data_IF_557637693111
#
_entry.id   IF_557637693111
#
_cell.length_a   1.000
_cell.length_b   1.000
_cell.length_c   1.000
_cell.angle_alpha   90.00
_cell.angle_beta   90.00
_cell.angle_gamma   90.00
#
_symmetry.space_group_name_H-M   'P 1'
#
loop_
_entity.id
_entity.type
_entity.pdbx_description
1 polymer ?
#
# COMPACT_ATOMS: atom_id res chain seq x y z
N UNK A 1 -25.92 -8.78 -13.18
CA UNK A 1 -26.53 -7.85 -11.61
C UNK A 1 -25.08 -6.78 -11.57
N UNK A 2 -25.44 -5.32 -11.16
CA UNK A 2 -24.39 -4.87 -10.20
C UNK A 2 -24.38 -5.51 -8.62
N UNK A 3 -23.36 -5.95 -8.74
CA UNK A 3 -22.83 -6.14 -7.29
C UNK A 3 -23.38 -5.10 -6.31
N UNK A 4 -23.63 -5.66 -5.43
CA UNK A 4 -23.62 -4.42 -4.45
C UNK A 4 -23.68 -4.95 -2.62
N UNK A 5 -22.35 -4.31 -2.28
CA UNK A 5 -22.71 -5.05 -0.76
C UNK A 5 -22.87 -4.02 -0.04
N UNK A 6 -23.25 -4.17 1.06
CA UNK A 6 -23.70 -3.49 2.60
C UNK A 6 -22.98 -3.74 3.91
N UNK A 7 -22.10 -2.81 4.44
CA UNK A 7 -21.42 -2.87 5.06
C UNK A 7 -21.67 -2.16 6.65
N UNK A 8 -21.83 -2.54 8.05
CA UNK A 8 -21.99 -2.23 8.95
C UNK A 8 -20.62 -1.33 9.28
N UNK A 9 -19.96 -0.28 9.47
CA UNK A 9 -18.89 0.33 9.98
C UNK A 9 -19.63 0.97 11.51
N UNK A 10 -18.27 0.29 12.55
CA UNK A 10 -18.32 0.87 13.60
C UNK A 10 -17.58 2.15 13.63
N UNK A 11 -18.24 3.20 13.31
CA UNK A 11 -17.51 4.89 14.19
C UNK A 11 -17.59 5.11 15.40
N UNK A 12 -16.83 5.83 15.71
CA UNK A 12 -16.42 6.19 17.02
C UNK A 12 -17.86 7.31 17.33
N UNK A 13 -18.57 7.48 16.49
CA UNK A 13 -19.37 8.41 16.53
C UNK A 13 -21.00 7.90 16.27
N UNK A 14 -20.63 7.16 15.39
CA UNK A 14 -22.37 6.31 14.91
C UNK A 14 -21.94 4.87 14.36
N UNK A 15 -22.15 3.56 14.35
CA UNK A 15 -22.34 2.83 13.51
C UNK A 15 -23.40 2.94 12.39
N UNK A 16 -22.61 3.00 11.00
CA UNK A 16 -23.77 2.90 9.87
C UNK A 16 -23.03 2.38 8.97
N UNK A 17 -24.76 1.49 8.17
CA UNK A 17 -24.63 0.97 7.01
C UNK A 17 -24.11 2.00 5.92
N UNK A 18 -23.07 1.24 5.08
CA UNK A 18 -22.38 1.89 3.89
C UNK A 18 -22.67 1.03 2.42
N UNK A 19 -23.55 1.52 1.50
CA UNK A 19 -23.88 0.73 0.24
C UNK A 19 -22.35 0.74 -0.21
N UNK A 20 -22.12 -0.13 -1.01
CA UNK A 20 -20.91 -0.59 -2.14
C UNK A 20 -21.37 -0.79 -3.66
N UNK A 21 -21.73 0.30 -4.46
CA UNK A 21 -22.38 0.00 -5.67
C UNK A 21 -20.51 -0.66 -6.77
N UNK A 22 -21.10 -1.83 -7.19
CA UNK A 22 -20.33 -2.36 -8.41
C UNK A 22 -18.98 -2.69 -7.35
N UNK A 23 -18.91 -3.33 -6.03
CA UNK A 23 -17.93 -3.18 -5.69
C UNK A 23 -17.69 -4.71 -6.01
N UNK A 24 -16.04 -5.50 -6.10
CA UNK A 24 -15.49 -6.48 -6.83
C UNK A 24 -14.92 -6.90 -5.61
N UNK A 25 -14.97 -7.69 -4.55
CA UNK A 25 -14.08 -7.80 -3.24
C UNK A 25 -13.05 -9.09 -3.79
N UNK A 26 -13.39 -10.10 -4.36
CA UNK A 26 -12.55 -10.99 -4.84
C UNK A 26 -11.63 -10.15 -6.05
N UNK A 27 -11.93 -9.35 -6.44
CA UNK A 27 -10.78 -8.60 -7.75
C UNK A 27 -9.91 -8.08 -7.02
N UNK A 28 -10.50 -7.60 -5.67
CA UNK A 28 -9.03 -6.64 -4.77
C UNK A 28 -8.41 -7.49 -4.21
N UNK A 29 -9.17 -8.40 -3.67
CA UNK A 29 -8.32 -9.37 -2.85
C UNK A 29 -7.23 -10.18 -3.45
N UNK A 30 -7.79 -10.49 -4.81
CA UNK A 30 -6.62 -11.36 -5.84
C UNK A 30 -5.39 -9.63 -6.12
N UNK A 31 -5.84 -8.82 -6.65
CA UNK A 31 -4.65 -7.72 -6.96
C UNK A 31 -3.79 -7.38 -5.51
N UNK A 32 -4.69 -7.77 -4.32
CA UNK A 32 -3.66 -7.53 -3.39
C UNK A 32 -2.82 -8.59 -3.15
N UNK A 33 -3.15 -10.18 -3.48
CA UNK A 33 -2.65 -10.92 -3.06
C UNK A 33 -1.24 -11.08 -3.64
N UNK A 34 -1.61 -10.65 -5.20
CA UNK A 34 -0.62 -10.68 -6.41
C UNK A 34 0.53 -9.49 -5.91
N UNK A 35 -0.07 -8.11 -5.66
CA UNK A 35 0.82 -7.23 -4.48
C UNK A 35 1.63 -7.64 -3.90
N UNK A 36 1.30 -8.70 -2.89
CA UNK A 36 1.92 -8.84 -1.52
C UNK A 36 3.06 -10.21 -2.20
N UNK A 37 3.01 -10.76 -2.49
CA UNK A 37 3.78 -11.86 -3.52
C UNK A 37 4.87 -11.44 -4.62
N UNK A 38 4.55 -10.20 -5.50
CA UNK A 38 5.58 -9.51 -6.01
C UNK A 38 6.27 -8.72 -4.80
N UNK A 39 5.87 -7.90 -3.38
CA UNK A 39 6.69 -7.76 -2.96
C UNK A 39 7.70 -8.98 -1.93
N UNK A 40 7.18 -10.28 -1.55
CA UNK A 40 7.94 -11.28 -1.26
C UNK A 40 9.03 -11.63 -1.89
N UNK A 41 8.83 -12.17 -3.29
CA UNK A 41 9.96 -11.77 -4.34
C UNK A 41 11.01 -10.65 -4.67
N UNK A 42 10.15 -9.27 -4.42
CA UNK A 42 11.37 -7.85 -4.61
C UNK A 42 12.46 -8.67 -2.83
N UNK A 43 11.94 -8.97 -2.48
CA UNK A 43 12.35 -8.95 -0.71
C UNK A 43 13.30 -10.08 -0.67
N UNK A 44 13.05 -11.08 -0.94
CA UNK A 44 13.88 -12.24 -1.42
C UNK A 44 14.50 -12.34 -2.67
N UNK A 45 14.64 -11.80 -3.65
CA UNK A 45 15.89 -11.06 -4.54
C UNK A 45 16.77 -10.48 -4.20
N UNK A 46 16.13 -9.08 -3.26
CA UNK A 46 17.13 -8.26 -2.97
C UNK A 46 17.79 -8.32 -1.48
N UNK A 47 17.38 -9.18 -0.76
CA UNK A 47 17.68 -9.38 1.07
C UNK A 47 17.73 -8.24 1.59
N UNK A 48 17.05 -7.22 1.99
CA UNK A 48 17.33 -6.11 1.93
C UNK A 48 15.63 -5.10 1.73
N UNK A 49 15.73 -4.40 3.18
CA UNK A 49 14.11 -3.56 2.66
C UNK A 49 13.60 -3.66 3.96
N UNK A 50 12.16 -3.02 3.82
CA UNK A 50 11.26 -3.26 4.91
C UNK A 50 9.80 -3.33 4.54
N UNK A 51 9.33 -4.50 4.63
CA UNK A 51 8.26 -5.30 4.23
C UNK A 51 7.25 -5.97 4.96
N UNK A 52 7.26 -5.77 6.47
CA UNK A 52 6.24 -5.71 7.46
C UNK A 52 4.94 -4.60 7.53
N UNK A 53 5.54 -3.26 6.97
CA UNK A 53 4.49 -2.37 6.62
C UNK A 53 3.76 -2.03 5.15
N UNK A 54 4.70 -2.37 4.33
CA UNK A 54 4.44 -2.47 2.88
C UNK A 54 2.93 -3.54 2.24
N UNK A 55 3.18 -4.99 3.08
CA UNK A 55 2.64 -5.97 3.46
C UNK A 55 0.88 -5.47 4.05
N UNK A 56 1.50 -5.13 5.79
CA UNK A 56 0.41 -4.47 5.77
C UNK A 56 -0.95 -3.24 5.31
N UNK A 57 -0.02 -2.34 4.42
CA UNK A 57 -0.50 -1.24 3.69
C UNK A 57 -1.40 -1.65 2.59
N UNK A 58 -0.43 -2.91 1.83
CA UNK A 58 -1.18 -3.60 0.87
C UNK A 58 -2.88 -3.27 0.65
N UNK A 59 -4.08 -3.55 1.15
CA UNK A 59 -5.04 -3.11 0.98
C UNK A 59 -5.30 -2.02 0.67
N UNK A 60 -5.07 -1.08 1.46
CA UNK A 60 -5.23 0.35 1.09
C UNK A 60 -4.51 1.00 0.60
N UNK A 61 -3.56 0.33 -0.21
CA UNK A 61 -2.80 1.03 -1.51
C UNK A 61 -3.67 0.25 -2.41
N UNK A 62 -4.39 -0.97 -2.58
CA UNK A 62 -5.06 -1.51 -3.54
C UNK A 62 -6.64 -0.76 -3.37
N UNK A 63 -7.01 -0.51 -2.67
CA UNK A 63 -8.47 0.16 -2.68
C UNK A 63 -8.60 1.67 -2.66
N UNK A 64 -7.00 2.24 -2.45
CA UNK A 64 -6.89 3.62 -3.06
C UNK A 64 -6.70 4.33 -4.43
N UNK A 65 -6.09 2.88 -4.65
CA UNK A 65 -6.01 3.10 -6.58
C UNK A 65 -6.83 2.24 -7.30
N UNK A 66 -7.77 1.58 -7.20
CA UNK A 66 -8.39 0.47 -7.93
C UNK A 66 -9.57 1.13 -7.91
N UNK A 67 -10.79 1.39 -6.44
CA UNK A 67 -12.28 1.64 -6.06
C UNK A 67 -12.67 2.99 -6.70
N UNK A 68 -11.73 3.78 -7.80
CA UNK A 68 -12.41 4.60 -8.09
C UNK A 68 -12.86 5.81 -7.69
N UNK A 69 -13.25 7.44 -7.77
CA UNK A 69 -13.55 8.39 -6.72
C UNK A 69 -14.63 8.13 -6.10
N UNK A 70 -15.68 7.54 -6.91
CA UNK A 70 -17.21 7.46 -6.21
C UNK A 70 -17.06 6.48 -4.99
N UNK A 71 -16.45 5.63 -5.04
CA UNK A 71 -15.91 4.47 -3.90
C UNK A 71 -14.99 5.15 -2.41
N UNK A 72 -14.60 6.89 -2.95
CA UNK A 72 -13.89 7.01 -1.87
C UNK A 72 -12.48 6.83 -2.09
N UNK A 73 -11.67 6.32 -3.29
CA UNK A 73 -10.79 6.16 -4.08
C UNK A 73 -9.98 7.28 -4.71
N UNK A 74 -8.43 6.80 -5.51
CA UNK A 74 -8.34 8.39 -6.01
C UNK A 74 -8.77 8.68 -7.01
N UNK A 75 -8.81 10.20 -8.08
CA UNK A 75 -9.00 10.22 -8.98
C UNK A 75 -7.62 9.88 -9.61
N UNK A 76 -7.02 8.98 -10.45
CA UNK A 76 -5.77 8.26 -10.34
C UNK A 76 -5.42 7.89 -11.70
N UNK A 77 -4.96 8.59 -12.56
CA UNK A 77 -4.39 7.46 -14.19
C UNK A 77 -2.89 7.17 -13.70
N UNK A 78 -2.58 5.61 -13.89
CA UNK A 78 -1.36 5.24 -13.18
C UNK A 78 -0.77 5.17 -14.43
N UNK A 79 -1.55 5.51 -15.64
CA UNK A 79 -0.66 5.98 -17.03
C UNK A 79 0.21 7.31 -17.05
N UNK A 80 -0.17 8.16 -16.52
CA UNK A 80 0.74 9.52 -16.24
C UNK A 80 0.12 9.66 -14.50
N UNK A 81 1.17 9.16 -13.55
CA UNK A 81 1.14 9.08 -12.08
C UNK A 81 0.95 10.17 -11.72
N UNK A 82 2.31 11.64 -12.57
CA UNK A 82 2.96 12.55 -12.31
C UNK A 82 1.66 13.86 -12.27
N UNK A 83 0.56 13.43 -13.17
CA UNK A 83 0.07 14.62 -13.38
C UNK A 83 -0.66 15.69 -12.33
N UNK A 84 -0.23 16.89 -12.57
CA UNK A 84 -0.50 17.68 -11.60
C UNK A 84 -2.02 17.61 -10.78
N UNK A 85 -3.15 17.63 -11.59
CA UNK A 85 -4.44 17.65 -10.92
C UNK A 85 -4.81 16.19 -10.53
N UNK A 86 -3.64 15.05 -10.23
CA UNK A 86 -4.31 13.49 -9.89
C UNK A 86 -4.22 14.09 -8.46
N UNK A 87 -5.26 13.20 -7.90
CA UNK A 87 -4.87 13.08 -6.62
C UNK A 87 -3.48 12.38 -5.98
N UNK A 88 -3.61 12.77 -5.12
CA UNK A 88 -2.04 12.18 -4.27
C UNK A 88 -1.99 11.01 -3.03
N UNK A 89 -1.67 10.26 -3.63
CA UNK A 89 -1.46 8.82 -2.75
C UNK A 89 0.31 9.19 -1.87
N UNK A 90 0.30 9.12 -0.60
CA UNK A 90 1.59 9.42 0.10
C UNK A 90 2.11 8.44 1.32
N UNK A 91 2.89 7.89 1.52
CA UNK A 91 3.59 7.24 1.90
C UNK A 91 4.31 7.70 3.20
N UNK A 92 3.11 8.40 4.16
CA UNK A 92 3.87 9.00 4.87
C UNK A 92 4.88 8.81 5.95
N UNK A 93 5.14 6.88 6.18
CA UNK A 93 6.35 6.37 6.37
C UNK A 93 7.19 5.85 5.10
N UNK A 94 7.99 6.51 4.48
CA UNK A 94 8.84 6.87 3.64
C UNK A 94 9.31 4.84 3.26
N UNK A 95 9.77 4.41 4.04
CA UNK A 95 10.03 3.27 4.01
C UNK A 95 9.02 1.91 3.66
N UNK A 96 7.75 2.69 3.64
CA UNK A 96 7.25 1.60 3.13
C UNK A 96 6.66 1.56 1.18
N UNK A 97 7.51 2.65 1.04
CA UNK A 97 8.00 2.50 -0.40
C UNK A 97 7.68 1.46 -1.40
N UNK A 98 8.17 0.11 -1.28
CA UNK A 98 7.47 -1.10 -1.65
C UNK A 98 6.35 -1.82 -2.50
N UNK A 99 5.83 -1.30 -1.69
CA UNK A 99 4.00 -1.35 -2.02
C UNK A 99 3.92 -0.66 -2.72
N UNK A 100 3.76 0.70 -3.60
CA UNK A 100 3.40 1.14 -4.32
C UNK A 100 4.20 0.54 -5.53
N UNK A 101 5.34 0.51 -5.50
CA UNK A 101 6.67 -0.15 -6.76
C UNK A 101 5.72 -1.59 -6.86
N UNK A 102 5.40 -2.75 -5.74
CA UNK A 102 4.99 -4.00 -5.96
C UNK A 102 3.71 -3.47 -6.61
N UNK A 103 2.60 -2.55 -6.57
CA UNK A 103 0.98 -2.49 -6.83
C UNK A 103 1.58 -1.88 -8.44
N UNK A 104 2.44 -0.85 -9.00
CA UNK A 104 2.83 -0.43 -9.92
C UNK A 104 3.35 -1.55 -10.90
N UNK A 105 3.90 -2.80 -10.80
CA UNK A 105 4.65 -3.49 -11.45
C UNK A 105 3.37 -4.28 -11.81
N UNK A 106 1.95 -5.08 -11.30
CA UNK A 106 1.40 -5.64 -11.10
C UNK A 106 0.42 -4.81 -12.32
N UNK A 107 0.07 -3.46 -12.23
CA UNK A 107 -0.84 -2.72 -12.76
C UNK A 107 0.24 -2.37 -14.45
N UNK A 108 1.00 -2.13 -14.31
CA UNK A 108 1.90 -2.28 -15.22
C UNK A 108 1.64 -3.81 -16.32
N UNK A 109 2.12 -4.74 -15.84
CA UNK A 109 2.08 -5.92 -16.58
C UNK A 109 0.39 -6.10 -16.91
N UNK A 110 -0.51 -6.01 -16.46
CA UNK A 110 -1.79 -6.07 -16.19
C UNK A 110 -2.50 -5.45 -17.25
N UNK A 111 -1.91 -3.80 -17.71
CA UNK A 111 -2.27 -2.67 -18.71
C UNK A 111 -1.44 -3.78 -20.27
N UNK A 112 -0.05 -3.62 -19.90
CA UNK A 112 0.34 -4.41 -20.86
C UNK A 112 -0.07 -5.83 -21.85
N UNK A 113 -0.80 -6.73 -20.65
CA UNK A 113 -1.75 -7.74 -21.05
C UNK A 113 -2.94 -7.39 -22.50
N UNK A 114 -3.47 -6.48 -21.21
CA UNK A 114 -4.72 -6.34 -22.36
C UNK A 114 -4.70 -5.30 -23.61
N UNK A 115 -3.70 -4.39 -23.75
CA UNK A 115 -2.94 -3.71 -24.57
C UNK A 115 -2.53 -5.03 -25.78
N UNK A 116 -2.17 -6.10 -25.82
CA UNK A 116 -1.85 -6.98 -26.78
C UNK A 116 -3.24 -7.90 -26.64
N UNK A 117 -3.83 -8.11 -25.46
CA UNK A 117 -5.17 -9.25 -25.69
C UNK A 117 -5.94 -8.31 -27.01
N UNK A 118 -6.11 -7.12 -26.58
CA UNK A 118 -6.96 -5.97 -27.58
C UNK A 118 -6.84 -5.35 -28.84
N UNK A 119 -5.14 -4.82 -28.78
CA UNK A 119 -4.61 -4.03 -29.72
C UNK A 119 -5.43 -2.65 -29.20
N UNK A 120 -6.16 -2.43 -28.17
CA UNK A 120 -6.80 -1.13 -27.84
C UNK A 120 -5.57 0.48 -27.08
N UNK A 121 -5.24 1.15 -27.62
CA UNK A 121 -4.23 1.87 -27.23
C UNK A 121 -4.69 2.77 -26.10
N UNK A 122 -5.77 2.56 -25.72
CA UNK A 122 -5.89 3.31 -24.37
C UNK A 122 -5.26 2.62 -23.09
N UNK A 123 -5.25 1.25 -23.03
CA UNK A 123 -4.02 0.49 -22.36
C UNK A 123 -2.44 0.55 -22.41
N UNK A 124 -2.07 1.13 -23.37
CA UNK A 124 -0.51 1.26 -24.01
C UNK A 124 -0.20 2.32 -22.96
N UNK A 125 0.22 1.91 -22.11
CA UNK A 125 1.15 2.59 -20.90
C UNK A 125 2.32 3.36 -21.51
N UNK A 126 2.91 4.51 -20.90
CA UNK A 126 4.37 4.93 -21.05
C UNK A 126 5.06 4.42 -19.70
N UNK A 127 6.25 3.71 -20.66
CA UNK A 127 7.16 2.62 -20.11
C UNK A 127 8.27 3.85 -19.30
N UNK A 128 8.22 4.81 -19.47
CA UNK A 128 9.37 5.78 -19.18
C UNK A 128 8.55 6.03 -17.42
N UNK A 129 7.08 6.09 -17.25
CA UNK A 129 6.18 6.49 -16.69
C UNK A 129 5.38 5.16 -15.94
N UNK A 130 6.10 4.14 -16.42
CA UNK A 130 5.69 3.08 -15.12
C UNK A 130 6.65 1.90 -14.53
N UNK A 131 5.82 1.20 -14.17
CA UNK A 131 7.25 -0.01 -13.46
C UNK A 131 6.40 -1.49 -14.06
N UNK A 132 7.70 -1.85 -14.78
CA UNK A 132 7.43 -3.49 -15.16
C UNK A 132 7.91 -3.95 -14.43
N UNK A 133 7.56 -5.83 -13.94
CA UNK A 133 8.01 -6.81 -13.07
C UNK A 133 9.27 -6.45 -12.95
N UNK A 134 10.26 -6.68 -13.99
CA UNK A 134 11.71 -7.04 -13.54
C UNK A 134 12.33 -5.95 -13.08
N UNK A 135 11.67 -4.53 -12.76
CA UNK A 135 12.37 -3.48 -12.17
C UNK A 135 12.59 -4.14 -10.82
N UNK A 136 11.88 -5.04 -10.20
CA UNK A 136 11.92 -5.55 -8.50
C UNK A 136 13.20 -5.73 -8.32
N UNK A 137 14.08 -6.66 -8.95
CA UNK A 137 15.18 -6.39 -9.08
C UNK A 137 16.15 -5.66 -8.96
N UNK A 138 15.43 -4.27 -9.27
CA UNK A 138 16.43 -2.96 -8.67
C UNK A 138 16.23 -2.34 -7.86
N UNK A 139 15.18 -2.99 -6.65
CA UNK A 139 14.99 -2.36 -5.28
C UNK A 139 15.93 -2.15 -4.62
N UNK A 140 15.91 -1.15 -3.85
CA UNK A 140 17.31 -0.33 -2.99
C UNK A 140 18.75 -0.13 -4.06
N UNK A 141 18.73 0.17 -5.29
CA UNK A 141 19.37 0.50 -6.17
C UNK A 141 20.25 -0.72 -6.40
N UNK A 142 19.69 -2.42 -6.08
CA UNK A 142 20.44 -3.25 -6.02
C UNK A 142 21.00 -3.53 -7.60
N UNK A 143 22.69 -3.89 -7.61
CA UNK A 143 23.02 -3.91 -9.37
C UNK A 143 23.10 -5.64 -8.89
N UNK A 144 22.76 -7.07 -8.71
CA UNK A 144 23.19 -7.85 -8.42
C UNK A 144 22.40 -8.71 -9.56
N UNK A 145 23.50 -9.53 -9.86
CA UNK A 145 23.09 -10.08 -11.16
C UNK A 145 22.18 -9.86 -12.11
N UNK A 146 21.75 -8.64 -12.62
CA UNK A 146 20.79 -7.79 -13.33
C UNK A 146 21.49 -8.15 -14.85
N UNK A 147 22.53 -8.24 -14.82
CA UNK A 147 23.34 -9.15 -16.70
C UNK A 147 23.00 -10.15 -16.93
N UNK A 148 23.26 -10.76 -15.78
CA UNK A 148 22.81 -12.67 -16.18
C UNK A 148 21.81 -13.16 -16.02
N UNK A 149 20.76 -12.60 -15.16
CA UNK A 149 19.26 -12.72 -15.42
C UNK A 149 19.07 -11.92 -16.67
N UNK A 150 19.12 -11.07 -16.70
CA UNK A 150 18.52 -10.84 -18.54
C UNK A 150 18.94 -11.68 -19.86
N UNK A 151 20.04 -12.49 -19.49
CA UNK A 151 20.63 -13.11 -20.88
C UNK A 151 20.29 -14.32 -20.09
N UNK A 152 20.39 -15.10 -19.34
CA UNK A 152 20.30 -16.42 -19.22
C UNK A 152 18.86 -17.42 -19.17
N UNK A 153 17.78 -16.30 -18.84
CA UNK A 153 16.59 -17.05 -18.69
C UNK A 153 15.54 -16.86 -19.99
N UNK A 154 15.78 -16.82 -21.21
CA UNK A 154 14.99 -17.05 -22.11
C UNK A 154 14.22 -16.02 -22.26
N UNK A 155 13.72 -15.13 -21.47
CA UNK A 155 12.86 -13.72 -21.45
C UNK A 155 13.05 -12.86 -22.21
N UNK A 156 14.58 -13.00 -23.52
CA UNK A 156 14.58 -12.19 -23.78
C UNK A 156 13.37 -11.79 -24.92
N UNK A 157 12.00 -12.69 -25.55
CA UNK A 157 11.38 -12.27 -26.36
C UNK A 157 10.01 -11.37 -25.06
N UNK A 158 10.19 -11.89 -24.32
CA UNK A 158 8.79 -10.99 -23.45
C UNK A 158 8.75 -9.81 -23.70
N UNK A 159 7.72 -9.21 -24.07
CA UNK A 159 7.84 -7.80 -24.50
C UNK A 159 8.47 -6.45 -23.49
N UNK A 160 8.11 -6.99 -22.40
CA UNK A 160 8.27 -6.01 -21.03
C UNK A 160 10.21 -6.39 -20.63
N UNK A 161 10.56 -7.47 -21.93
CA UNK A 161 11.96 -7.54 -21.43
C UNK A 161 12.69 -6.62 -22.98
N UNK A 162 11.85 -6.49 -23.50
CA UNK A 162 12.34 -5.91 -24.99
C UNK A 162 12.27 -4.39 -24.19
N UNK A 163 11.27 -3.62 -23.65
CA UNK A 163 11.31 -2.46 -23.14
C UNK A 163 12.63 -2.41 -21.96
N UNK A 164 12.77 -3.49 -20.87
CA UNK A 164 13.44 -3.18 -19.88
C UNK A 164 15.32 -3.32 -20.59
N UNK A 165 15.31 -3.51 -21.87
CA UNK A 165 16.62 -3.92 -22.59
C UNK A 165 16.63 -2.01 -23.02
N UNK A 166 15.91 -1.56 -23.46
CA UNK A 166 15.81 0.14 -24.05
C UNK A 166 16.17 0.85 -22.95
N UNK A 167 15.32 0.65 -22.44
CA UNK A 167 15.30 2.02 -20.56
C UNK A 167 16.00 1.42 -19.62
N UNK A 168 16.48 0.20 -19.63
CA UNK A 168 16.74 -0.74 -18.44
C UNK A 168 16.28 -0.72 -17.72
N UNK A 169 16.63 -1.45 -16.13
CA UNK A 169 15.96 -1.68 -15.17
C UNK A 169 16.04 -0.75 -14.05
N UNK A 170 14.92 -0.17 -13.09
CA UNK A 170 14.79 0.71 -12.39
C UNK A 170 15.47 0.39 -11.45
N UNK A 171 16.34 1.70 -10.70
CA UNK A 171 16.90 1.79 -9.86
C UNK A 171 16.19 1.97 -9.14
N UNK A 172 14.76 1.49 -7.93
CA UNK A 172 14.23 2.04 -7.02
C UNK A 172 14.66 2.11 -5.46
N UNK A 173 14.37 2.90 -4.90
CA UNK A 173 15.08 3.68 -3.78
C UNK A 173 13.89 2.73 -2.73
N UNK A 174 14.97 2.61 -1.30
CA UNK A 174 14.15 2.03 -0.52
C UNK A 174 13.23 2.87 0.17
N UNK A 175 13.26 3.99 0.40
CA UNK A 175 12.11 4.84 0.75
C UNK A 175 11.50 5.99 -0.25
N UNK A 176 10.31 6.32 -0.07
CA UNK A 176 9.79 7.31 -0.96
C UNK A 176 10.56 8.43 -1.46
N UNK A 177 11.28 8.30 -2.70
CA UNK A 177 11.57 9.66 -3.41
C UNK A 177 10.23 10.27 -4.45
N UNK A 178 10.37 11.86 -4.90
CA UNK A 178 9.61 12.19 -5.48
C UNK A 178 10.16 12.15 -6.93
N UNK A 179 11.32 11.50 -7.05
CA UNK A 179 12.22 11.37 -8.28
C UNK A 179 11.37 9.74 -8.63
N UNK A 180 10.59 9.11 -7.77
CA UNK A 180 9.86 7.96 -8.13
C UNK A 180 8.60 8.08 -9.18
N UNK A 181 8.29 7.06 -10.25
CA UNK A 181 7.03 7.26 -10.61
C UNK A 181 5.95 7.26 -9.76
N UNK A 182 6.12 6.71 -8.63
CA UNK A 182 4.86 6.47 -7.74
C UNK A 182 4.73 7.03 -6.69
N UNK A 183 5.93 7.70 -6.72
CA UNK A 183 6.00 8.96 -5.27
C UNK A 183 6.09 10.48 -5.39
N UNK A 184 4.75 11.10 -4.89
CA UNK A 184 4.84 12.16 -5.09
C UNK A 184 5.80 13.19 -4.03
N UNK A 185 6.52 12.78 -3.06
CA UNK A 185 7.17 13.11 -1.68
C UNK A 185 8.20 12.57 -1.29
N UNK A 186 9.57 13.29 -0.70
CA UNK A 186 10.35 12.30 -0.24
C UNK A 186 10.01 11.84 1.27
N UNK A 187 9.89 11.02 1.09
CA UNK A 187 10.07 10.28 3.08
C UNK A 187 10.93 9.20 3.46
N UNK A 188 11.26 9.84 4.05
CA UNK A 188 12.86 9.54 5.22
C UNK A 188 12.55 9.40 6.35
N UNK A 189 12.60 10.18 7.44
CA UNK A 189 12.00 9.89 8.84
C UNK A 189 10.44 9.64 8.69
N UNK A 190 9.90 8.70 9.84
CA UNK A 190 9.00 8.47 10.41
C UNK A 190 7.88 9.91 10.99
N UNK A 191 7.14 9.87 10.83
CA UNK A 191 6.07 10.97 11.39
C UNK A 191 6.29 12.42 10.35
N UNK A 192 7.23 12.81 9.47
CA UNK A 192 7.20 13.75 8.91
C UNK A 192 6.11 14.09 7.98
N UNK A 193 5.77 12.93 7.27
CA UNK A 193 5.20 12.32 6.15
C UNK A 193 3.65 12.79 5.94
N UNK A 194 2.70 12.88 7.78
CA UNK A 194 1.56 13.75 7.56
C UNK A 194 1.34 15.45 8.02
N UNK A 195 2.42 15.72 8.03
CA UNK A 195 2.57 17.07 8.40
C UNK A 195 3.08 17.59 6.54
N UNK A 196 3.98 16.93 5.81
CA UNK A 196 4.13 17.24 4.49
C UNK A 196 2.45 16.95 3.61
N UNK A 197 1.50 15.87 4.05
CA UNK A 197 0.27 15.73 3.43
C UNK A 197 -0.86 17.26 3.77
N UNK A 198 -0.44 17.23 5.18
CA UNK A 198 -1.62 19.03 5.23
C UNK A 198 -0.87 19.97 5.02
N UNK A 199 0.57 19.92 4.74
CA UNK A 199 0.98 21.29 3.84
C UNK A 199 0.68 20.94 2.62
N UNK A 200 0.69 20.03 1.74
CA UNK A 200 -0.02 20.11 0.42
C UNK A 200 -1.59 20.49 0.04
N UNK A 201 -2.42 19.60 1.05
CA UNK A 201 -3.53 19.73 1.50
C UNK A 201 -3.90 21.33 1.36
N UNK A 202 -3.40 22.18 2.09
CA UNK A 202 -3.45 23.15 2.52
C UNK A 202 -3.51 24.15 1.40
N UNK A 203 -2.10 24.00 0.54
CA UNK A 203 -1.54 24.29 -0.60
C UNK A 203 -2.97 24.22 -1.63
N UNK A 204 -3.46 23.10 -2.02
CA UNK A 204 -4.48 23.01 -3.13
C UNK A 204 -5.94 23.87 -2.32
N UNK A 205 -5.71 23.42 -1.09
CA UNK A 205 -6.80 24.38 -0.53
C UNK A 205 -7.27 26.18 -1.23
N UNK A 206 -5.95 26.58 -0.84
CA UNK A 206 -5.61 27.67 -0.80
C UNK A 206 -5.63 28.44 -2.56
N UNK A 207 -5.12 27.06 -3.54
CA UNK A 207 -5.70 27.64 -4.69
C UNK A 207 -7.29 27.49 -5.20
N UNK A 208 -7.83 26.45 -4.78
CA UNK A 208 -9.14 26.79 -4.72
C UNK A 208 -9.74 26.34 -5.89
N UNK A 209 -9.27 25.74 -6.47
CA UNK A 209 -9.40 25.01 -8.04
C UNK A 209 -10.65 23.65 -7.33
N UNK A 210 -11.68 24.09 -8.47
CA UNK A 210 -13.15 23.12 -8.27
C UNK A 210 -12.45 21.11 -8.08
N UNK A 211 -11.31 21.12 -8.98
CA UNK A 211 -10.54 19.68 -9.21
C UNK A 211 -9.51 19.57 -8.93
N UNK A 212 -9.14 20.60 -7.85
CA UNK A 212 -7.85 20.34 -6.61
C UNK A 212 -7.56 18.94 -6.02
N UNK A 213 -6.76 18.43 -6.41
CA UNK A 213 -6.23 16.61 -5.75
C UNK A 213 -6.72 16.95 -4.69
N UNK A 214 -7.18 15.34 -4.13
CA UNK A 214 -6.81 15.15 -2.66
C UNK A 214 -5.94 14.41 -2.14
N UNK A 215 -5.36 14.68 -1.40
CA UNK A 215 -4.08 14.17 -0.40
C UNK A 215 -4.48 12.89 0.54
N UNK A 216 -4.05 11.90 -0.09
CA UNK A 216 -4.78 10.61 0.89
C UNK A 216 -2.62 10.23 1.39
N UNK A 217 -3.19 9.99 2.72
CA UNK A 217 -1.48 9.97 3.73
C UNK A 217 -1.48 8.47 4.38
N UNK A 218 -0.80 7.54 4.31
CA UNK A 218 -0.65 6.55 5.00
C UNK A 218 0.50 6.15 6.26
N UNK A 219 0.37 6.06 6.88
CA UNK A 219 1.13 6.09 8.19
C UNK A 219 1.41 5.04 8.75
N UNK A 220 1.85 4.33 10.25
CA UNK A 220 2.11 3.60 10.94
C UNK A 220 1.52 4.18 12.55
N UNK A 221 0.89 3.72 13.10
CA UNK A 221 0.38 4.71 14.49
C UNK A 221 1.67 4.69 15.35
N UNK A 222 2.58 3.97 15.51
CA UNK A 222 3.96 4.60 15.52
C UNK A 222 4.66 5.81 15.80
N UNK A 223 4.80 6.23 14.41
CA UNK A 223 5.29 7.48 13.82
C UNK A 223 4.08 8.52 14.18
N UNK A 224 3.21 8.66 14.21
CA UNK A 224 2.05 9.67 14.80
C UNK A 224 2.27 9.90 16.10
N UNK A 225 3.06 9.07 17.07
CA UNK A 225 4.10 9.76 18.20
C UNK A 225 4.72 10.68 17.95
N UNK A 226 5.56 10.93 16.95
CA UNK A 226 5.95 11.84 16.99
C UNK A 226 5.94 13.44 16.64
N UNK A 227 6.74 14.67 17.06
CA UNK A 227 6.26 15.84 17.66
C UNK A 227 5.76 16.16 16.44
N UNK A 228 6.12 16.04 14.76
CA UNK A 228 4.93 16.37 13.61
C UNK A 228 4.10 16.16 13.49
N UNK A 229 3.58 15.01 14.12
CA UNK A 229 2.51 14.22 13.85
C UNK A 229 1.18 15.18 14.57
N UNK A 230 2.24 15.07 16.16
CA UNK A 230 1.02 15.91 17.36
C UNK A 230 1.16 17.21 16.58
N UNK A 231 1.82 18.17 16.45
CA UNK A 231 1.49 19.63 15.57
C UNK A 231 0.53 19.58 14.45
N UNK A 232 0.68 18.72 13.88
CA UNK A 232 -0.25 18.27 12.23
C UNK A 232 -1.83 18.23 12.39
N UNK A 233 -2.06 17.78 14.19
CA UNK A 233 -3.06 17.26 14.53
C UNK A 233 -4.14 18.96 14.71
N UNK A 234 -3.43 19.58 15.06
CA UNK A 234 -3.47 21.12 15.54
C UNK A 234 -4.12 21.95 14.49
N UNK A 235 -2.86 21.76 13.05
CA UNK A 235 -2.33 22.80 12.45
C UNK A 235 -3.52 22.35 11.04
N UNK A 236 -3.89 21.11 10.81
CA UNK A 236 -4.69 20.79 9.79
C UNK A 236 -6.22 21.07 10.23
N UNK A 237 -6.28 20.98 11.19
CA UNK A 237 -7.89 21.14 11.68
C UNK A 237 -7.78 23.07 11.47
N UNK A 238 -6.73 23.72 12.19
CA UNK A 238 -6.94 24.97 11.97
C UNK A 238 -6.70 25.82 10.51
N UNK A 239 -6.19 25.42 9.55
CA UNK A 239 -6.18 25.40 8.15
C UNK A 239 -7.56 24.65 7.59
N UNK A 240 -8.32 24.44 8.17
CA UNK A 240 -10.09 23.66 7.37
C UNK A 240 -10.06 23.06 6.08
N UNK A 241 -8.71 22.17 5.91
CA UNK A 241 -8.32 21.85 4.72
C UNK A 241 -9.67 20.37 4.42
N UNK A 242 -10.63 20.16 5.31
CA UNK A 242 -11.42 19.28 4.72
C UNK A 242 -11.37 17.91 4.47
N UNK A 243 -12.38 17.49 3.85
CA UNK A 243 -12.27 15.81 3.41
C UNK A 243 -11.03 16.12 2.11
N UNK A 244 -10.25 17.06 1.95
CA UNK A 244 -8.75 17.14 0.85
C UNK A 244 -7.81 16.21 1.47
N UNK A 245 -8.09 16.14 2.85
CA UNK A 245 -6.57 15.79 3.58
C UNK A 245 -7.50 14.15 4.22
N UNK A 246 -7.10 12.85 3.75
CA UNK A 246 -7.22 11.64 4.24
C UNK A 246 -6.27 10.95 5.16
N UNK A 247 -5.95 10.71 6.58
CA UNK A 247 -4.79 9.68 6.56
C UNK A 247 -5.27 8.24 6.83
N UNK A 248 -4.74 7.96 6.48
CA UNK A 248 -5.14 6.31 6.60
C UNK A 248 -3.92 5.71 7.66
N UNK A 249 -4.65 5.48 9.21
CA UNK A 249 -3.55 4.86 10.11
C UNK A 249 -3.69 3.54 9.28
N UNK A 250 -2.43 2.76 9.46
CA UNK A 250 -2.53 1.09 10.07
C UNK A 250 -2.15 0.62 11.30
N UNK A 251 -2.48 0.66 12.20
CA UNK A 251 -2.85 0.73 13.47
C UNK A 251 -2.51 -0.88 14.27
N UNK A 252 -1.18 -1.68 13.91
CA UNK A 252 -0.84 -3.42 13.76
C UNK A 252 0.28 -3.29 15.13
N UNK A 253 -0.10 -2.30 15.82
CA UNK A 253 0.67 -2.51 17.34
C UNK A 253 1.95 -3.07 17.21
N UNK A 254 2.64 -2.52 16.52
CA UNK A 254 4.36 -3.55 16.55
C UNK A 254 5.37 -2.32 16.05
N UNK A 255 6.31 -2.24 16.56
CA UNK A 255 7.65 -1.15 15.73
C UNK A 255 8.56 -1.86 15.23
N UNK A 256 9.66 -1.61 15.44
CA UNK A 256 10.59 -2.16 14.52
C UNK A 256 11.13 -3.35 15.33
N UNK A 257 11.18 -3.09 16.70
CA UNK A 257 11.16 -4.71 17.63
C UNK A 257 10.73 -5.02 18.23
N UNK A 258 9.95 -5.00 18.69
CA UNK A 258 8.83 -5.76 19.15
C UNK A 258 7.55 -5.29 18.86
N UNK A 259 6.54 -6.29 19.01
CA UNK A 259 4.63 -6.07 19.22
C UNK A 259 4.62 -5.11 20.08
N UNK A 260 5.35 -5.00 21.10
CA UNK A 260 4.73 -3.93 22.22
C UNK A 260 5.49 -3.19 21.57
N UNK A 261 5.77 -2.19 20.84
CA UNK A 261 6.58 -1.45 20.67
C UNK A 261 7.20 -0.91 22.12
N UNK A 262 7.87 -1.18 22.30
CA UNK A 262 8.66 -0.81 23.95
C UNK A 262 7.38 -1.14 25.12
N UNK A 263 7.15 -2.41 25.26
CA UNK A 263 6.50 -2.80 25.76
C UNK A 263 5.90 -2.55 27.02
N UNK A 264 6.50 -1.26 27.05
CA UNK A 264 5.52 -0.33 28.17
C UNK A 264 5.01 0.74 27.36
N UNK A 265 5.09 1.09 25.83
CA UNK A 265 4.28 1.99 24.95
C UNK A 265 3.20 1.42 24.89
N UNK A 266 2.15 0.18 24.44
CA UNK A 266 1.10 -0.17 24.51
C UNK A 266 0.15 0.11 25.13
N UNK A 267 0.38 -0.27 26.52
CA UNK A 267 -0.69 -0.25 27.67
C UNK A 267 -0.91 1.45 27.44
N UNK A 268 0.30 2.37 27.36
CA UNK A 268 0.09 3.85 27.06
C UNK A 268 -0.64 4.32 25.92
N UNK A 269 -0.41 3.44 25.12
CA UNK A 269 -0.93 3.78 23.67
C UNK A 269 -2.49 3.49 23.56
N UNK A 270 -2.42 2.36 24.25
CA UNK A 270 -4.32 2.31 24.66
C UNK A 270 -5.12 3.20 25.59
N UNK A 271 -4.22 3.37 26.41
CA UNK A 271 -4.00 4.72 27.80
C UNK A 271 -4.44 5.82 27.04
N UNK A 272 -3.45 6.28 25.82
CA UNK A 272 -3.97 7.58 24.95
C UNK A 272 -4.96 7.40 24.09
N UNK A 273 -5.75 6.16 24.10
CA UNK A 273 -7.20 5.80 23.33
C UNK A 273 -6.96 7.09 22.12
N UNK A 274 -6.44 6.62 20.78
CA UNK A 274 -5.85 6.72 19.90
C UNK A 274 -6.97 7.94 19.01
N UNK A 275 -7.77 7.28 19.29
CA UNK A 275 -9.23 7.69 18.34
C UNK A 275 -9.89 9.09 19.17
N UNK A 276 -10.19 8.92 20.68
CA UNK A 276 -10.15 10.07 21.33
C UNK A 276 -9.34 10.97 21.05
N UNK A 277 -8.59 10.76 21.16
CA UNK A 277 -7.01 11.87 20.93
C UNK A 277 -7.14 12.50 19.42
N UNK A 278 -7.02 11.85 18.09
CA UNK A 278 -7.79 12.58 17.12
C UNK A 278 -9.19 13.19 17.29
N UNK A 279 -10.01 12.66 18.01
CA UNK A 279 -11.53 13.59 18.15
C UNK A 279 -11.24 14.82 18.83
N UNK A 280 -10.90 14.64 19.60
CA UNK A 280 -10.69 15.67 20.49
C UNK A 280 -9.59 16.52 20.28
N UNK A 281 -8.92 16.32 19.18
CA UNK A 281 -8.49 17.51 18.25
C UNK A 281 -8.83 18.50 17.15
N UNK A 282 -10.68 17.14 16.92
CA UNK A 282 -11.58 18.09 15.73
C UNK A 282 -11.20 17.41 14.65
N UNK A 283 -10.50 16.21 14.18
CA UNK A 283 -11.04 15.26 13.37
C UNK A 283 -11.79 14.95 13.09
N UNK A 284 -12.21 14.39 12.00
CA UNK A 284 -13.38 13.06 11.74
C UNK A 284 -12.62 11.74 11.52
N UNK A 285 -13.22 11.31 12.63
CA UNK A 285 -12.14 9.78 12.51
C UNK A 285 -13.22 8.56 12.43
N UNK A 286 -13.13 7.43 11.51
CA UNK A 286 -13.33 6.20 10.99
C UNK A 286 -12.63 5.67 11.57
N UNK A 287 -13.47 4.46 11.95
CA UNK A 287 -12.29 3.22 12.50
C UNK A 287 -13.18 1.66 11.81
N UNK A 288 -12.21 0.58 11.67
CA UNK A 288 -13.01 -0.53 11.18
C UNK A 288 -11.45 -1.35 11.88
N UNK A 289 -12.19 -2.68 12.17
CA UNK A 289 -11.85 -3.92 13.59
C UNK A 289 -10.31 -4.57 12.57
N UNK A 290 -10.77 -4.30 11.14
CA UNK A 290 -9.85 -5.22 10.00
C UNK A 290 -9.76 -4.36 8.84
N UNK A 291 -8.12 -3.62 9.27
CA UNK A 291 -8.12 -2.95 7.49
C UNK A 291 -7.60 -4.09 6.73
N UNK A 292 -7.53 -5.25 6.90
CA UNK A 292 -7.15 -6.43 5.69
C UNK A 292 -7.90 -6.91 5.23
N UNK A 293 -9.16 -6.74 5.43
CA UNK A 293 -10.36 -6.87 5.11
C UNK A 293 -10.81 -5.47 4.11
N UNK A 294 -10.72 -5.88 2.90
CA UNK A 294 -10.98 -5.15 2.09
C UNK A 294 -12.48 -4.38 2.01
N UNK A 295 -13.66 -5.29 2.10
CA UNK A 295 -14.80 -4.76 2.00
C UNK A 295 -15.14 -3.99 3.50
N UNK A 296 -14.68 -4.11 4.86
CA UNK A 296 -14.16 -2.58 5.77
C UNK A 296 -13.17 -1.36 5.02
N UNK A 297 -12.21 -1.71 4.38
CA UNK A 297 -11.42 -0.78 4.26
C UNK A 297 -12.89 0.30 3.34
N UNK A 298 -12.89 -0.16 2.29
CA UNK A 298 -13.55 0.72 0.73
C UNK A 298 -14.72 0.82 1.44
N UNK A 299 -15.59 0.11 2.85
CA UNK A 299 -16.85 0.90 3.52
C UNK A 299 -16.09 2.43 4.22
N UNK A 300 -15.42 1.96 4.70
CA UNK A 300 -14.49 3.57 5.34
C UNK A 300 -14.29 4.30 4.13
N UNK A 301 -13.68 3.99 3.18
CA UNK A 301 -13.31 5.22 2.09
C UNK A 301 -14.81 5.59 1.66
N UNK A 302 -16.05 5.64 1.49
CA UNK A 302 -17.01 5.52 0.75
C UNK A 302 -17.68 6.69 2.08
N UNK A 303 -17.64 6.04 3.40
CA UNK A 303 -18.33 7.05 4.54
C UNK A 303 -17.26 7.92 4.34
N UNK A 304 -15.96 8.09 4.24
CA UNK A 304 -15.06 9.28 4.03
C UNK A 304 -15.73 10.33 2.55
N UNK A 305 -15.57 9.23 2.10
CA UNK A 305 -16.58 10.33 0.94
C UNK A 305 -17.93 10.42 0.65
N UNK A 306 -18.35 10.11 1.58
CA UNK A 306 -20.44 10.78 1.35
C UNK A 306 -19.92 11.91 2.66
N UNK A 307 -18.74 12.09 3.55
CA UNK A 307 -19.22 12.53 4.50
C UNK A 307 -19.40 14.43 3.55
N UNK A 308 -20.54 15.02 4.39
CA UNK A 308 -21.16 16.26 4.16
C UNK A 308 -19.35 17.21 3.19
N UNK A 309 -19.78 18.15 2.19
CA UNK A 309 -18.67 18.99 1.75
C UNK A 309 -18.60 20.16 2.69
N UNK A 310 -19.81 20.69 3.01
CA UNK A 310 -19.65 21.59 4.68
C UNK A 310 -18.59 21.36 5.43
N UNK A 311 -18.37 20.12 5.83
CA UNK A 311 -17.74 19.66 6.64
C UNK A 311 -16.21 19.75 6.71
N UNK A 312 -15.46 20.93 7.22
CA UNK A 312 -14.08 21.17 6.39
C UNK A 312 -12.96 20.80 7.93
N UNK A 313 -13.41 19.48 8.82
CA UNK A 313 -12.31 18.46 9.51
C UNK A 313 -11.93 17.83 9.08
N UNK A 314 -10.17 17.63 8.91
CA UNK A 314 -9.63 17.06 8.06
C UNK A 314 -9.99 15.23 8.62
N UNK A 315 -9.51 14.45 7.94
CA UNK A 315 -10.28 12.71 8.36
C UNK A 315 -8.98 12.34 8.40
N UNK A 316 -9.27 10.79 9.71
CA UNK A 316 -8.21 10.00 9.87
C UNK A 316 -9.20 8.43 9.46
N UNK A 317 -8.36 7.52 8.89
CA UNK A 317 -9.17 5.88 9.27
C UNK A 317 -8.24 5.45 10.60
N UNK A 318 -8.69 4.79 11.26
CA UNK A 318 -7.74 4.08 12.60
C UNK A 318 -7.97 2.45 11.98
N UNK A 319 -7.17 2.28 11.36
CA UNK A 319 -7.51 0.52 10.69
C UNK A 319 -6.55 -0.17 11.80
N UNK A 320 -6.99 -1.54 11.98
CA UNK A 320 -6.26 -2.47 12.56
C UNK A 320 -6.00 -2.99 11.57
N UNK A 321 -4.79 -3.60 11.81
CA UNK A 321 -3.98 -4.02 10.31
C UNK A 321 -2.57 -5.25 11.34
N UNK A 322 -2.50 -6.35 10.24
CA UNK A 322 -1.77 -6.87 10.88
C UNK A 322 -0.15 -6.67 10.43
N UNK A 323 0.80 -6.18 10.77
CA UNK A 323 2.29 -6.21 10.23
C UNK A 323 2.77 -7.75 10.04
N UNK A 324 2.76 -7.48 8.80
CA UNK A 324 3.43 -8.54 7.62
C UNK A 324 2.12 -9.33 7.32
N UNK A 325 1.29 -8.43 7.05
CA UNK A 325 -0.10 -9.46 6.36
C UNK A 325 0.03 -10.26 5.40
N UNK A 326 -0.46 -11.59 5.22
CA UNK A 326 0.03 -12.19 4.15
C UNK A 326 -1.15 -12.86 4.01
N UNK A 327 -2.18 -12.76 2.60
CA UNK A 327 -3.66 -13.52 2.21
C UNK A 327 -3.21 -15.18 2.62
N UNK A 328 -2.13 -16.02 2.12
CA UNK A 328 -2.17 -16.92 2.11
C UNK A 328 -2.22 -17.77 3.72
N UNK A 329 -2.03 -17.18 4.68
CA UNK A 329 -1.66 -17.15 6.36
C UNK A 329 -2.97 -17.41 6.77
N UNK A 330 -2.77 -18.97 6.98
CA UNK A 330 -4.35 -19.42 8.27
C UNK A 330 -3.93 -19.16 9.64
N UNK A 331 -4.93 -18.44 10.37
CA UNK A 331 -4.32 -17.57 11.73
C UNK A 331 -3.28 -17.11 12.37
N UNK A 332 -3.32 -16.66 10.70
CA UNK A 332 -1.65 -15.48 10.68
C UNK A 332 -0.28 -16.05 11.16
N UNK A 333 -0.55 -17.95 10.76
CA UNK A 333 0.73 -18.53 10.69
C UNK A 333 0.70 -19.04 9.19
N UNK A 334 2.04 -19.13 8.32
CA UNK A 334 1.91 -20.35 7.48
C UNK A 334 2.54 -21.73 7.65
N UNK A 335 1.63 -22.44 7.25
CA UNK A 335 1.68 -23.69 7.48
C UNK A 335 3.05 -24.04 7.30
N UNK A 336 3.44 -24.71 8.85
CA UNK A 336 5.14 -25.76 8.98
C UNK A 336 6.09 -24.38 9.90
N UNK A 337 5.54 -22.82 9.70
CA UNK A 337 6.64 -21.75 9.96
C UNK A 337 6.03 -20.93 10.83
N UNK A 338 4.88 -21.07 10.87
CA UNK A 338 4.31 -20.44 12.49
C UNK A 338 3.97 -18.74 11.48
N UNK A 339 4.14 -17.61 12.16
CA UNK A 339 4.10 -16.51 12.06
C UNK A 339 4.86 -15.52 11.65
N UNK A 340 5.99 -15.92 11.02
CA UNK A 340 7.49 -14.93 10.96
C UNK A 340 7.15 -13.86 10.33
N UNK A 341 6.09 -14.03 9.18
CA UNK A 341 6.15 -13.00 8.18
C UNK A 341 4.87 -12.27 9.15
N UNK A 342 4.03 -12.36 9.93
CA UNK A 342 2.78 -11.54 10.56
C UNK A 342 2.86 -11.42 11.79
N UNK A 343 4.54 -10.68 11.51
CA UNK A 343 4.49 -10.11 13.01
C UNK A 343 5.70 -9.47 13.19
N UNK A 344 5.90 -8.27 14.81
CA UNK A 344 7.53 -7.33 13.86
C UNK A 344 8.93 -7.98 13.48
N UNK A 345 8.24 -9.06 13.61
CA UNK A 345 10.21 -9.80 12.66
C UNK A 345 9.62 -9.51 11.41
N UNK A 346 8.62 -9.23 10.93
CA UNK A 346 8.68 -9.19 9.22
C UNK A 346 9.01 -7.58 8.70
N UNK A 347 9.21 -6.64 9.73
CA UNK A 347 9.58 -4.94 9.85
C UNK A 347 11.19 -5.02 8.48
N UNK A 348 12.14 -5.76 8.82
CA UNK A 348 12.81 -5.86 7.51
C UNK A 348 12.93 -7.39 7.00
N UNK A 349 13.25 -7.29 5.83
CA UNK A 349 13.04 -8.75 5.44
C UNK A 349 14.69 -9.26 5.81
N UNK A 350 14.12 -10.68 6.52
CA UNK A 350 14.65 -11.43 7.15
C UNK A 350 14.75 -12.38 6.57
N UNK A 351 14.40 -13.33 5.69
CA UNK A 351 14.61 -14.33 5.33
C UNK A 351 15.63 -14.42 4.56
N UNK A 352 15.85 -15.87 4.43
CA UNK A 352 17.44 -16.57 3.41
C UNK A 352 16.79 -16.22 2.21
N UNK A 353 17.28 -16.14 1.23
CA UNK A 353 17.46 -16.08 -0.26
C UNK A 353 16.94 -17.57 -0.51
N UNK A 354 15.87 -17.81 -1.42
CA UNK A 354 15.09 -19.05 -1.66
C UNK A 354 15.53 -20.22 -0.42
N UNK A 355 14.94 -19.84 0.55
CA UNK A 355 14.89 -20.46 1.81
C UNK A 355 13.39 -21.33 1.70
N UNK A 356 12.94 -22.30 2.51
CA UNK A 356 12.06 -23.18 2.84
C UNK A 356 10.91 -22.09 3.28
N UNK A 357 11.42 -21.18 3.65
CA UNK A 357 9.58 -20.22 4.34
C UNK A 357 9.67 -19.59 3.32
N UNK A 358 10.50 -18.93 2.23
CA UNK A 358 9.80 -18.30 1.41
C UNK A 358 9.45 -19.45 0.15
N UNK A 359 9.77 -20.46 0.13
CA UNK A 359 8.94 -21.44 -0.73
C UNK A 359 7.51 -21.61 -0.11
N UNK A 360 7.63 -21.81 1.00
CA UNK A 360 6.35 -22.08 1.77
C UNK A 360 5.02 -20.83 0.83
N UNK A 361 5.79 -19.68 1.99
CA UNK A 361 5.38 -17.75 1.18
C UNK A 361 4.56 -18.63 -0.35
N UNK A 362 5.68 -18.91 -1.32
CA UNK A 362 5.33 -19.02 -2.80
C UNK A 362 4.18 -20.25 -2.86
N UNK A 363 4.34 -21.04 -2.12
CA UNK A 363 3.48 -22.43 -2.12
C UNK A 363 1.89 -21.88 -1.90
N UNK A 364 1.88 -20.96 -0.61
CA UNK A 364 0.45 -20.64 -0.43
C UNK A 364 -0.72 -19.76 -1.47
N UNK A 365 0.16 -19.40 -2.63
CA UNK A 365 -0.01 -18.27 -3.66
C UNK A 365 -0.30 -19.67 -4.84
N UNK A 366 0.80 -20.30 -5.04
CA UNK A 366 0.27 -21.51 -5.90
C UNK A 366 -0.94 -22.24 -6.04
N UNK A 367 -1.30 -22.03 -4.76
CA UNK A 367 -2.56 -23.36 -4.33
C UNK A 367 -3.48 -22.41 -4.64
N UNK A 368 -3.37 -20.99 -4.36
CA UNK A 368 -4.78 -20.36 -4.22
C UNK A 368 -4.93 -20.15 -5.77
N UNK A 369 -4.10 -19.64 -6.97
CA UNK A 369 -4.49 -19.28 -7.97
C UNK A 369 -4.22 -21.02 -9.14
N UNK A 370 -3.75 -22.12 -8.72
CA UNK A 370 -3.00 -22.62 -9.61
C UNK A 370 -1.90 -23.01 -10.52
N UNK A 371 -1.05 -21.79 -10.17
CA UNK A 371 0.04 -21.83 -10.80
C UNK A 371 1.40 -22.32 -10.21
N UNK A 372 2.23 -22.09 -10.50
CA UNK A 372 3.47 -22.98 -10.30
C UNK A 372 4.78 -22.32 -10.53
N UNK A 373 5.65 -21.84 -9.67
CA UNK A 373 7.15 -21.24 -9.86
C UNK A 373 8.08 -22.21 -10.46
N UNK A 374 8.61 -21.95 -11.33
CA UNK A 374 10.09 -22.72 -11.57
C UNK A 374 11.01 -22.71 -10.34
N UNK A 375 11.44 -23.78 -10.24
CA UNK A 375 12.76 -23.79 -8.63
C UNK A 375 11.69 -23.69 -7.27
N UNK A 376 10.49 -24.36 -7.49
CA UNK A 376 9.81 -24.07 -6.25
C UNK A 376 8.58 -25.66 -6.24
N UNK A 377 8.44 -26.82 -5.54
CA UNK A 377 8.11 -28.00 -5.58
C UNK A 377 7.60 -28.53 -4.13
N UNK A 378 6.14 -28.41 -3.51
CA UNK A 378 5.52 -29.20 -2.53
C UNK A 378 6.12 -28.52 -1.27
N UNK A 379 6.42 -26.73 -1.45
CA UNK A 379 6.63 -25.85 -0.81
C UNK A 379 8.19 -25.45 -0.29
N UNK A 380 8.91 -26.32 -1.21
CA UNK A 380 10.57 -26.65 -0.90
C UNK A 380 10.97 -26.26 -1.76
N UNK A 381 12.26 -25.44 -1.91
CA UNK A 381 12.93 -24.84 -3.22
C UNK A 381 13.79 -26.39 -3.41
N UNK A 382 13.58 -26.34 -4.83
CA UNK A 382 13.94 -27.80 -6.04
C UNK A 382 15.60 -27.31 -6.66
N UNK A 383 16.11 -28.10 -6.63
CA UNK A 383 17.49 -27.99 -7.85
C UNK A 383 17.06 -27.49 -8.94
N UNK A 384 15.78 -27.61 -9.97
CA UNK A 384 15.49 -26.86 -11.35
C UNK A 384 15.46 -25.76 -11.45
#
# INVERSE_FOLDING_TARGET
MPIVSTVTLSSVLDAREVTLPNFDKQYLDDVSFVTAMTLVLMGNYCQTGHFGGPLAYTPYTVASHLIGPDLGGLKYDYRRPKHPYSDKFMLAGGHNAPVTYALWMVLGEALYRKYENTGNKKYLADYDQTLLPIDCIGFRRSKRGRETILSENGLSDHPAMQQAKIRGIRALSGHSESTDVTNDVNGGPSGIGIATAAGKATFWDIIGASDSPKIMAVEGEFAMTSGHSQETKTQAVAQQVGKRLRVLMSYNNAGIDDELVGGVIQPQYDSYRIVDQWTSYGWNVFTVDDANDMEQVVAAFKAMEDTDPSDRRPMILVGKTTKGWWPGAENGQIPGYGNQITSYKSHPYTFAMNSDYFAALASTFENRYGVKFKGIGDGAITDE
#
